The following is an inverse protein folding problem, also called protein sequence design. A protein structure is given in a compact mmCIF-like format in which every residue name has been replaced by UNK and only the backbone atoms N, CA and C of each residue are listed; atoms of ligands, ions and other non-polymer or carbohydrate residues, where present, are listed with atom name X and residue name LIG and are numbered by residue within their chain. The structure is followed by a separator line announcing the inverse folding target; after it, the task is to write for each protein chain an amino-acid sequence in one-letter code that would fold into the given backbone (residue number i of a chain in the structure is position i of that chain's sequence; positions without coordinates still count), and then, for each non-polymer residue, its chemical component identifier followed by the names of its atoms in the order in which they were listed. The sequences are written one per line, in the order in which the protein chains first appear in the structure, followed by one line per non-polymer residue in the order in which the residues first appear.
data_IF_725526215980
#
_entry.id   IF_725526215980
#
_cell.length_a   1.000
_cell.length_b   1.000
_cell.length_c   1.000
_cell.angle_alpha   90.00
_cell.angle_beta   90.00
_cell.angle_gamma   90.00
#
_symmetry.space_group_name_H-M   'P 1'
#
loop_
_entity.id
_entity.type
_entity.pdbx_description
1 polymer ?
#
# COMPACT_ATOMS: atom_id res chain seq x y z
N UNK A 1 8.16 22.18 -31.47
CA UNK A 1 8.89 20.99 -32.27
C UNK A 1 7.64 19.66 -31.91
N UNK A 2 7.66 18.99 -33.30
CA UNK A 2 6.26 18.02 -33.18
C UNK A 2 7.13 16.71 -32.57
N UNK A 3 7.53 16.72 -31.29
CA UNK A 3 8.48 15.41 -30.89
C UNK A 3 6.98 14.74 -30.52
N UNK A 4 7.00 13.62 -30.82
CA UNK A 4 5.95 12.52 -30.01
C UNK A 4 6.05 12.35 -28.65
N UNK A 5 4.99 12.86 -27.78
CA UNK A 5 4.29 12.79 -26.32
C UNK A 5 4.64 11.34 -25.91
N UNK A 6 5.13 10.51 -24.90
CA UNK A 6 4.68 9.29 -24.95
C UNK A 6 3.39 9.10 -24.59
N UNK A 7 3.01 7.74 -24.78
CA UNK A 7 1.11 7.60 -24.21
C UNK A 7 0.81 7.84 -22.89
N UNK A 8 -0.23 8.21 -22.45
CA UNK A 8 -1.06 8.14 -21.20
C UNK A 8 -1.69 7.22 -21.18
N UNK A 9 -1.01 6.39 -19.98
CA UNK A 9 -2.18 5.49 -19.21
C UNK A 9 -3.09 5.97 -18.33
N UNK A 10 -4.81 5.32 -18.76
CA UNK A 10 -5.54 5.97 -17.64
C UNK A 10 -6.58 4.45 -17.83
N UNK A 11 -6.99 4.76 -16.60
CA UNK A 11 -8.29 3.54 -16.06
C UNK A 11 -9.62 4.51 -16.28
N UNK A 12 -10.20 3.38 -17.07
CA UNK A 12 -11.86 4.07 -17.10
C UNK A 12 -12.49 3.16 -15.58
N UNK A 13 -12.87 4.17 -15.18
CA UNK A 13 -14.22 3.80 -13.82
C UNK A 13 -15.33 3.18 -14.52
N UNK A 14 -16.29 2.16 -13.42
CA UNK A 14 -17.22 2.42 -14.03
C UNK A 14 -18.19 3.31 -14.06
N UNK A 15 -18.32 4.68 -13.62
CA UNK A 15 -19.12 5.80 -13.36
C UNK A 15 -17.96 6.84 -14.52
N UNK A 16 -17.37 6.25 -15.52
CA UNK A 16 -16.95 6.94 -16.60
C UNK A 16 -15.93 7.98 -16.40
N UNK A 17 -15.06 7.67 -15.21
CA UNK A 17 -13.95 8.76 -14.81
C UNK A 17 -13.16 8.21 -15.31
N UNK A 18 -11.98 9.00 -15.30
CA UNK A 18 -10.86 8.41 -15.73
C UNK A 18 -9.51 8.74 -14.59
N UNK A 19 -8.52 7.77 -14.27
CA UNK A 19 -7.75 7.85 -13.04
C UNK A 19 -6.46 7.73 -14.36
N UNK A 20 -5.59 9.13 -13.71
CA UNK A 20 -4.47 8.32 -14.69
C UNK A 20 -3.55 7.46 -13.78
N UNK A 21 -3.14 6.60 -15.10
CA UNK A 21 -2.14 5.39 -14.36
C UNK A 21 -0.62 5.41 -14.46
N UNK A 22 -0.53 6.24 -15.68
CA UNK A 22 0.87 6.80 -15.99
C UNK A 22 0.92 7.86 -17.14
N UNK A 23 1.41 8.74 -16.25
CA UNK A 23 1.84 10.21 -17.17
C UNK A 23 1.00 11.39 -15.87
N UNK A 24 1.31 10.98 -14.88
CA UNK A 24 0.90 11.73 -13.85
C UNK A 24 1.53 12.80 -13.73
N UNK A 25 2.77 13.11 -13.12
CA UNK A 25 3.65 14.15 -13.55
C UNK A 25 3.99 14.55 -14.82
N UNK A 26 3.42 14.57 -15.87
CA UNK A 26 3.28 15.10 -17.14
C UNK A 26 2.52 15.93 -17.06
N UNK A 27 1.19 15.57 -16.68
CA UNK A 27 0.05 15.87 -17.07
C UNK A 27 0.23 17.39 -15.41
N UNK A 28 0.78 16.90 -14.49
CA UNK A 28 1.08 17.99 -13.45
C UNK A 28 1.84 19.13 -13.59
N UNK A 29 3.05 18.52 -14.30
CA UNK A 29 3.77 19.79 -15.45
C UNK A 29 3.16 20.72 -16.22
N UNK A 30 2.34 19.96 -16.84
CA UNK A 30 1.57 20.99 -18.28
C UNK A 30 0.71 21.67 -17.12
N UNK A 31 -0.14 21.07 -16.32
CA UNK A 31 -0.90 21.83 -15.70
C UNK A 31 -0.60 23.44 -14.78
N UNK A 32 0.58 22.80 -14.26
CA UNK A 32 1.29 23.48 -13.16
C UNK A 32 2.10 24.97 -14.55
N UNK A 33 2.57 24.25 -15.66
CA UNK A 33 2.56 25.98 -16.47
C UNK A 33 1.58 26.23 -17.11
N UNK A 34 0.67 26.10 -17.48
CA UNK A 34 -0.20 26.51 -18.09
C UNK A 34 -0.99 27.76 -16.64
N UNK A 35 -1.03 26.80 -15.45
CA UNK A 35 -1.26 27.81 -14.19
C UNK A 35 -0.28 28.73 -13.95
N UNK A 36 1.05 28.87 -14.75
CA UNK A 36 2.15 30.32 -14.06
C UNK A 36 2.84 29.66 -13.03
N UNK A 37 3.17 28.91 -12.64
CA UNK A 37 3.37 28.80 -11.31
C UNK A 37 4.99 28.13 -11.31
N UNK A 38 5.67 27.89 -12.60
CA UNK A 38 6.64 27.76 -12.68
C UNK A 38 7.45 28.78 -14.58
N UNK A 39 8.69 29.15 -14.65
CA UNK A 39 9.28 29.47 -15.67
C UNK A 39 9.87 28.16 -16.60
N UNK A 40 9.86 28.10 -17.89
CA UNK A 40 10.88 27.02 -18.83
C UNK A 40 12.31 27.34 -18.37
N UNK A 41 12.89 26.15 -18.23
CA UNK A 41 14.41 26.59 -17.77
C UNK A 41 15.20 25.31 -18.77
N UNK A 42 16.80 25.34 -18.53
CA UNK A 42 17.15 24.67 -18.78
C UNK A 42 17.43 24.55 -20.86
N UNK A 43 15.89 25.09 -21.32
CA UNK A 43 16.07 25.09 -23.51
C UNK A 43 16.97 24.96 -23.95
N UNK A 44 17.40 23.76 -24.76
CA UNK A 44 19.06 24.28 -25.77
C UNK A 44 18.51 24.65 -26.98
N UNK A 45 17.15 24.05 -27.70
CA UNK A 45 16.82 24.42 -29.14
C UNK A 45 15.78 25.70 -28.95
N UNK A 46 15.60 25.65 -27.38
CA UNK A 46 14.43 26.87 -28.16
C UNK A 46 14.92 28.09 -26.93
N UNK A 47 16.21 28.02 -26.77
CA UNK A 47 16.92 28.87 -25.75
C UNK A 47 16.19 30.28 -25.53
N UNK A 48 15.37 31.02 -26.55
CA UNK A 48 14.55 32.22 -26.37
C UNK A 48 13.68 32.13 -25.35
N UNK A 49 13.20 30.85 -25.19
CA UNK A 49 11.77 30.89 -24.25
C UNK A 49 12.35 30.35 -22.57
N UNK A 50 13.88 30.49 -22.32
CA UNK A 50 13.86 30.26 -21.15
C UNK A 50 13.23 31.49 -20.35
N UNK A 51 13.35 31.50 -18.78
CA UNK A 51 12.68 32.11 -18.06
C UNK A 51 10.84 32.68 -18.51
N UNK A 52 10.61 31.92 -19.59
CA UNK A 52 9.20 32.37 -19.72
C UNK A 52 8.49 31.71 -19.40
N UNK A 53 7.32 32.23 -18.40
CA UNK A 53 5.67 31.34 -17.97
C UNK A 53 5.26 31.00 -19.39
N UNK A 54 3.56 30.29 -18.88
CA UNK A 54 3.24 30.39 -19.92
C UNK A 54 2.42 31.76 -20.66
N UNK A 55 1.81 32.48 -19.70
CA UNK A 55 1.49 34.03 -19.88
C UNK A 55 2.58 34.66 -20.71
N UNK A 56 3.99 34.55 -21.08
CA UNK A 56 4.81 34.98 -21.63
C UNK A 56 4.86 34.33 -23.13
N UNK A 57 4.52 33.66 -23.74
CA UNK A 57 4.48 33.08 -24.81
C UNK A 57 3.40 33.67 -25.56
N UNK A 58 2.62 34.04 -25.00
CA UNK A 58 1.47 35.08 -25.52
C UNK A 58 1.94 35.85 -26.46
N UNK A 59 2.92 36.54 -25.51
CA UNK A 59 3.78 38.19 -26.34
C UNK A 59 4.80 37.61 -27.46
N UNK A 60 5.15 35.98 -27.26
CA UNK A 60 5.79 35.78 -28.34
C UNK A 60 5.49 35.49 -29.55
N UNK A 61 6.51 35.71 -30.58
CA UNK A 61 5.91 35.24 -31.76
C UNK A 61 6.34 33.84 -32.49
N UNK A 62 5.63 32.98 -32.76
CA UNK A 62 5.60 31.44 -32.88
C UNK A 62 4.76 30.52 -32.47
N UNK A 63 3.16 31.39 -32.43
CA UNK A 63 2.58 30.69 -31.48
C UNK A 63 2.52 29.57 -30.94
N UNK A 64 3.74 29.91 -29.83
CA UNK A 64 3.77 28.72 -28.85
C UNK A 64 2.75 28.66 -27.85
N UNK A 65 2.00 29.39 -27.16
CA UNK A 65 0.57 29.08 -26.66
C UNK A 65 -0.16 28.32 -27.13
N UNK A 66 -1.24 28.19 -28.46
CA UNK A 66 -1.37 27.64 -29.28
C UNK A 66 -1.14 26.09 -29.31
N UNK A 67 -0.19 26.09 -29.57
CA UNK A 67 0.59 24.84 -29.88
C UNK A 67 0.72 24.01 -28.60
N UNK A 68 0.91 24.71 -27.35
CA UNK A 68 0.57 23.87 -26.23
C UNK A 68 -1.03 23.22 -25.90
N UNK A 69 -1.82 24.25 -26.34
CA UNK A 69 -3.32 23.97 -25.77
C UNK A 69 -3.79 22.85 -26.84
N UNK A 70 -3.31 23.05 -28.28
CA UNK A 70 -4.04 22.40 -29.29
C UNK A 70 -3.04 20.86 -29.28
N UNK A 71 -2.25 20.67 -28.85
CA UNK A 71 -0.99 19.47 -28.60
C UNK A 71 -2.06 18.35 -27.94
N UNK A 72 -2.65 17.23 -29.19
CA UNK A 72 -2.73 15.97 -29.05
C UNK A 72 -2.57 15.55 -28.15
N UNK A 73 -2.68 14.62 -27.09
CA UNK A 73 -2.00 13.59 -26.21
C UNK A 73 -3.03 12.27 -26.23
N UNK A 74 -2.25 11.26 -26.91
CA UNK A 74 -2.31 9.76 -26.83
C UNK A 74 -2.91 9.58 -25.50
N UNK A 75 -3.95 8.72 -25.45
CA UNK A 75 -4.35 8.13 -23.95
C UNK A 75 -4.35 6.58 -24.88
N UNK A 76 -4.04 5.55 -24.06
CA UNK A 76 -4.25 4.05 -23.67
C UNK A 76 -5.16 3.72 -22.18
N UNK A 77 -6.41 3.77 -22.82
CA UNK A 77 -8.22 3.51 -21.86
C UNK A 77 -8.12 2.38 -21.06
N UNK A 78 -7.57 1.59 -20.43
CA UNK A 78 -7.88 0.49 -19.76
C UNK A 78 -8.92 0.09 -19.35
N UNK A 79 -10.14 -0.83 -19.71
CA UNK A 79 -11.42 -0.53 -19.96
C UNK A 79 -11.64 -1.07 -18.18
N UNK A 80 -12.81 -0.82 -18.13
CA UNK A 80 -13.29 -1.30 -16.16
C UNK A 80 -13.23 -2.78 -16.86
N UNK A 81 -13.62 -3.84 -17.48
CA UNK A 81 -13.68 -4.75 -17.50
C UNK A 81 -12.64 -5.82 -17.88
N UNK A 82 -11.16 -4.80 -18.08
CA UNK A 82 -9.29 -5.32 -18.13
C UNK A 82 -9.56 -6.24 -16.69
N UNK A 83 -9.08 -7.58 -16.65
CA UNK A 83 -8.29 -8.39 -15.71
C UNK A 83 -7.38 -7.42 -14.98
N UNK A 84 -7.55 -6.96 -13.64
CA UNK A 84 -6.21 -6.50 -13.08
C UNK A 84 -5.19 -7.17 -12.88
N UNK A 85 -4.79 -8.38 -13.42
CA UNK A 85 -3.71 -9.39 -13.43
C UNK A 85 -2.99 -8.26 -15.00
N UNK A 86 -3.63 -8.11 -15.89
CA UNK A 86 -3.19 -7.43 -17.08
C UNK A 86 -2.80 -6.03 -17.07
N UNK A 87 -3.81 -5.38 -16.09
CA UNK A 87 -3.23 -3.99 -15.35
C UNK A 87 -2.44 -3.99 -15.03
N UNK A 88 -1.87 -4.72 -13.74
CA UNK A 88 -0.94 -4.98 -13.10
C UNK A 88 0.82 -4.88 -13.99
N UNK A 89 0.71 -6.03 -14.89
CA UNK A 89 1.46 -6.23 -16.05
C UNK A 89 1.91 -5.32 -17.12
N UNK A 90 0.47 -4.26 -17.06
CA UNK A 90 0.97 -2.53 -17.75
C UNK A 90 1.61 -1.74 -16.82
N UNK A 91 1.44 -1.74 -15.65
CA UNK A 91 1.96 -0.46 -14.83
C UNK A 91 3.38 -1.11 -15.13
N UNK A 92 3.72 -2.28 -14.63
CA UNK A 92 5.18 -3.00 -14.48
C UNK A 92 6.18 -2.71 -16.02
N UNK A 93 4.87 -2.46 -16.74
CA UNK A 93 6.09 -2.50 -18.00
C UNK A 93 6.09 -0.94 -18.33
N UNK A 94 4.94 -0.07 -18.48
CA UNK A 94 4.85 1.58 -18.41
C UNK A 94 5.93 1.97 -17.40
N UNK A 95 5.93 1.73 -16.39
CA UNK A 95 7.10 2.49 -15.48
C UNK A 95 8.54 2.29 -15.55
N UNK A 96 8.93 1.97 -16.65
CA UNK A 96 10.42 1.66 -17.08
C UNK A 96 11.43 2.51 -17.51
N UNK A 97 10.80 3.97 -17.34
CA UNK A 97 11.02 5.33 -18.13
C UNK A 97 11.76 6.11 -16.69
N UNK A 98 10.85 5.98 -15.45
CA UNK A 98 10.89 6.60 -14.20
C UNK A 98 11.34 5.53 -12.83
N UNK A 99 10.88 6.40 -11.85
CA UNK A 99 11.40 5.51 -10.84
C UNK A 99 9.92 4.67 -10.40
N UNK A 100 10.06 3.68 -10.46
CA UNK A 100 8.96 2.01 -10.90
C UNK A 100 8.37 2.54 -9.76
N UNK A 101 6.84 1.88 -9.77
CA UNK A 101 6.17 1.77 -8.56
C UNK A 101 6.38 0.83 -7.55
N UNK A 102 5.98 0.75 -6.40
CA UNK A 102 5.81 -0.70 -5.63
C UNK A 102 4.49 -0.76 -5.42
N UNK A 103 4.06 -2.22 -5.45
CA UNK A 103 2.83 -2.56 -5.17
C UNK A 103 1.75 -2.05 -4.85
N UNK A 104 2.14 -1.76 -3.55
CA UNK A 104 1.19 -0.96 -2.70
C UNK A 104 0.48 0.81 -3.51
N UNK A 105 1.80 1.29 -4.18
CA UNK A 105 1.00 2.56 -4.73
C UNK A 105 0.18 2.06 -6.06
N UNK A 106 0.85 1.29 -6.57
CA UNK A 106 -0.30 0.62 -7.84
C UNK A 106 -1.68 0.47 -7.19
N UNK A 107 -1.77 -0.75 -6.15
CA UNK A 107 -3.11 -0.88 -5.49
C UNK A 107 -3.45 0.43 -4.75
N UNK A 108 -3.27 1.32 -4.41
CA UNK A 108 -3.37 2.70 -4.28
C UNK A 108 -4.35 3.21 -5.66
N UNK A 109 -3.78 3.37 -6.18
CA UNK A 109 -4.18 4.19 -7.42
C UNK A 109 -5.26 3.18 -8.24
N UNK A 110 -5.37 1.58 -8.37
CA UNK A 110 -6.37 1.20 -9.11
C UNK A 110 -7.81 0.79 -7.78
N UNK A 111 -7.31 0.99 -6.83
CA UNK A 111 -8.67 0.10 -5.64
C UNK A 111 -8.89 1.33 -5.23
N UNK A 112 -8.69 2.62 -5.73
CA UNK A 112 -9.10 3.82 -5.04
C UNK A 112 -10.37 3.57 -4.36
N UNK A 113 -10.77 4.11 -3.17
CA UNK A 113 -11.78 4.24 -2.73
C UNK A 113 -11.89 4.18 -1.00
N UNK A 114 -12.53 4.00 -0.30
CA UNK A 114 -12.88 3.90 1.46
C UNK A 114 -11.46 2.82 1.50
N UNK A 115 -10.95 1.76 1.26
CA UNK A 115 -9.48 1.43 1.77
C UNK A 115 -8.78 2.39 1.52
N UNK A 116 -8.34 3.26 0.25
CA UNK A 116 -7.17 3.62 0.49
C UNK A 116 -7.17 4.73 1.50
N UNK A 117 -8.47 5.07 2.15
CA UNK A 117 -8.56 6.46 2.67
C UNK A 117 -8.61 5.85 4.06
N UNK A 118 -8.67 4.62 4.31
CA UNK A 118 -8.72 3.75 5.91
C UNK A 118 -7.48 3.88 6.24
N UNK A 119 -6.30 2.95 5.00
CA UNK A 119 -5.25 2.65 5.07
C UNK A 119 -4.26 4.15 5.03
N UNK A 120 -4.50 5.60 4.58
CA UNK A 120 -3.61 6.37 4.85
C UNK A 120 -4.51 6.80 5.60
N UNK A 121 -5.27 6.75 7.10
CA UNK A 121 -5.77 7.65 8.31
C UNK A 121 -4.32 6.58 9.20
N UNK A 122 -5.27 5.41 9.15
CA UNK A 122 -4.45 4.49 9.81
C UNK A 122 -3.00 4.45 10.11
N UNK A 123 -2.87 4.68 9.18
CA UNK A 123 -0.99 4.73 8.65
C UNK A 123 -0.38 6.18 9.57
N UNK A 124 -1.01 7.12 9.67
CA UNK A 124 -0.85 8.24 10.61
C UNK A 124 -0.97 8.51 11.75
N UNK A 125 -2.23 7.19 12.45
CA UNK A 125 -2.01 7.21 13.80
C UNK A 125 -1.35 6.73 14.75
N UNK A 126 -1.16 7.41 16.01
CA UNK A 126 0.06 7.12 17.20
C UNK A 126 -0.42 5.90 17.31
N UNK A 127 -1.22 5.33 17.36
CA UNK A 127 -1.19 3.73 18.32
C UNK A 127 -0.41 2.75 17.22
N UNK A 128 -0.48 2.84 15.94
CA UNK A 128 0.38 2.37 15.32
C UNK A 128 1.49 2.43 14.75
N UNK A 129 1.68 4.01 14.48
CA UNK A 129 3.39 4.28 14.96
C UNK A 129 4.40 3.66 16.08
N UNK A 130 3.22 3.92 17.48
CA UNK A 130 4.00 3.30 18.55
C UNK A 130 3.84 2.19 18.44
N UNK A 131 3.12 0.80 17.47
CA UNK A 131 2.72 -0.13 17.44
C UNK A 131 3.98 -0.93 16.50
N UNK A 132 4.31 -0.32 15.84
CA UNK A 132 5.84 -0.68 14.69
C UNK A 132 7.25 -0.08 15.48
N UNK A 133 6.75 0.98 16.35
CA UNK A 133 8.18 1.85 16.94
C UNK A 133 9.32 2.35 15.84
N UNK A 134 8.51 2.76 14.83
CA UNK A 134 9.34 3.27 13.90
C UNK A 134 10.22 2.37 12.97
N UNK A 135 10.31 1.04 13.47
CA UNK A 135 10.52 0.25 13.05
C UNK A 135 10.40 -0.40 11.45
N UNK A 136 9.57 0.18 10.37
CA UNK A 136 8.73 0.02 9.77
C UNK A 136 8.65 1.57 8.87
N UNK A 137 9.35 1.46 7.46
CA UNK A 137 9.32 2.90 6.52
C UNK A 137 8.17 3.15 5.59
N UNK A 138 7.57 3.98 5.89
CA UNK A 138 6.39 4.88 5.27
C UNK A 138 7.15 5.22 3.43
N UNK A 139 7.89 5.01 3.55
CA UNK A 139 8.37 4.95 1.92
C UNK A 139 7.25 4.10 1.27
N UNK A 140 6.70 4.83 0.10
CA UNK A 140 6.72 3.81 -1.13
C UNK A 140 4.86 3.23 -0.28
N UNK A 141 4.50 4.22 0.41
CA UNK A 141 3.24 3.24 1.16
C UNK A 141 3.57 1.80 1.72
N UNK A 142 4.76 1.61 2.02
CA UNK A 142 4.70 0.37 2.57
C UNK A 142 4.03 0.09 4.25
N UNK A 143 4.06 0.89 4.56
CA UNK A 143 3.40 1.23 6.08
C UNK A 143 1.71 1.11 6.19
N UNK A 144 1.26 0.97 4.53
CA UNK A 144 -0.48 1.24 4.13
C UNK A 144 0.06 -0.50 3.77
N UNK A 145 0.88 -0.78 3.18
CA UNK A 145 0.81 -2.39 3.09
C UNK A 145 0.75 -3.36 4.06
N UNK A 146 1.33 -2.60 5.13
CA UNK A 146 0.96 -4.01 6.47
C UNK A 146 0.19 -3.53 6.95
N UNK A 147 -0.48 -2.50 7.34
CA UNK A 147 -2.43 -2.29 7.62
C UNK A 147 -3.34 -3.09 6.48
N UNK A 148 -2.86 -3.36 5.45
CA UNK A 148 -3.95 -4.01 4.56
C UNK A 148 -3.42 -5.27 4.58
N UNK A 149 -2.04 -5.83 5.17
CA UNK A 149 -2.08 -7.40 5.31
C UNK A 149 -3.11 -7.51 6.53
N UNK A 150 -3.16 -7.19 7.50
CA UNK A 150 -3.83 -7.25 8.68
C UNK A 150 -5.32 -7.60 8.28
N UNK A 151 -5.96 -6.52 7.40
CA UNK A 151 -7.47 -6.56 6.82
C UNK A 151 -7.58 -7.22 6.05
N UNK A 152 -6.72 -7.99 5.21
CA UNK A 152 -7.36 -9.03 4.26
C UNK A 152 -7.08 -10.04 5.12
N UNK A 153 -6.81 -10.74 6.27
CA UNK A 153 -6.73 -11.74 6.73
C UNK A 153 -8.01 -11.35 7.80
N UNK A 154 -8.75 -10.29 8.39
CA UNK A 154 -9.08 -9.85 8.94
C UNK A 154 -10.91 -9.94 8.18
N UNK A 155 -11.04 -9.35 7.02
CA UNK A 155 -11.75 -9.76 6.14
C UNK A 155 -12.11 -10.59 5.19
N UNK A 156 -11.60 -11.83 5.56
CA UNK A 156 -11.51 -13.04 4.97
C UNK A 156 -12.35 -13.85 5.91
N UNK A 157 -13.40 -14.17 5.32
CA UNK A 157 -14.13 -16.03 6.29
C UNK A 157 -13.32 -16.34 6.44
N UNK A 158 -12.06 -17.59 6.21
CA UNK A 158 -11.61 -18.37 6.63
C UNK A 158 -9.70 -18.57 5.33
N UNK A 159 -9.07 -18.02 6.23
CA UNK A 159 -8.01 -17.95 5.55
C UNK A 159 -7.37 -19.51 4.71
N UNK A 160 -7.64 -20.11 5.65
CA UNK A 160 -7.21 -21.39 5.02
C UNK A 160 -8.14 -22.00 3.42
N UNK A 161 -9.02 -21.78 3.52
CA UNK A 161 -9.99 -21.49 2.20
C UNK A 161 -9.75 -20.55 1.12
N UNK A 162 -9.89 -19.43 1.73
CA UNK A 162 -9.99 -17.76 0.99
C UNK A 162 -8.60 -17.57 0.35
N UNK A 163 -7.61 -17.57 1.31
CA UNK A 163 -6.07 -18.08 0.52
C UNK A 163 -5.62 -18.75 -0.09
N UNK A 164 -5.67 -18.26 -1.51
CA UNK A 164 -5.23 -19.48 -2.82
C UNK A 164 -3.83 -19.39 -2.98
N UNK A 165 -2.47 -18.42 -1.84
CA UNK A 165 -1.07 -18.44 -2.60
C UNK A 165 -0.68 -17.33 -3.46
N UNK A 166 -1.65 -16.40 -3.66
CA UNK A 166 -1.34 -15.50 -4.42
C UNK A 166 -1.72 -14.13 -3.13
N UNK A 167 -0.85 -13.62 -2.36
CA UNK A 167 -0.67 -12.68 -1.62
C UNK A 167 -1.26 -10.97 -2.42
N UNK A 168 -1.03 -10.89 -3.30
CA UNK A 168 -1.36 -10.03 -4.96
C UNK A 168 -2.92 -9.69 -4.42
N UNK A 169 -3.21 -10.55 -5.20
CA UNK A 169 -4.80 -10.61 -5.20
C UNK A 169 -5.55 -10.93 -4.19
N UNK A 170 -5.10 -11.51 -3.00
CA UNK A 170 -5.74 -11.44 -1.34
C UNK A 170 -6.13 -10.06 -1.21
N UNK A 171 -4.51 -9.43 -0.97
CA UNK A 171 -4.74 -8.12 -0.95
C UNK A 171 -5.89 -7.03 -1.88
N UNK A 172 -5.73 -7.03 -2.69
CA UNK A 172 -6.65 -6.54 -3.90
C UNK A 172 -8.07 -6.85 -3.19
N UNK A 173 -7.91 -8.38 -3.52
CA UNK A 173 -9.84 -8.63 -2.88
C UNK A 173 -10.22 -8.28 -1.29
N UNK A 174 -9.20 -7.51 -0.78
CA UNK A 174 -9.49 -6.89 0.67
C UNK A 174 -9.72 -5.62 0.21
N UNK A 175 -9.06 -4.63 -0.39
CA UNK A 175 -9.41 -3.29 -0.71
C UNK A 175 -10.75 -3.64 -1.52
N UNK A 176 -11.28 -4.42 -1.92
CA UNK A 176 -12.24 -4.32 -3.25
C UNK A 176 -13.54 -4.63 -2.18
N UNK A 177 -13.14 -5.85 -1.11
CA UNK A 177 -14.40 -5.71 -0.39
C UNK A 177 -14.44 -4.44 0.91
N UNK A 178 -13.60 -3.99 1.39
CA UNK A 178 -13.45 -2.63 1.98
C UNK A 178 -14.33 -1.58 1.16
N UNK A 179 -13.89 -1.34 0.00
CA UNK A 179 -14.58 -0.48 -0.88
C UNK A 179 -16.25 -0.57 -0.79
N UNK A 180 -16.77 -1.73 -0.43
CA UNK A 180 -18.31 -1.67 -0.63
C UNK A 180 -18.77 -2.10 0.47
N UNK A 181 -17.97 -1.82 1.51
CA UNK A 181 -18.69 -2.12 2.84
C UNK A 181 -19.20 -0.62 3.31
N UNK A 182 -20.51 -0.99 4.41
CA UNK A 182 -21.23 0.15 4.84
C UNK A 182 -19.93 0.84 5.58
N UNK A 183 -20.02 1.92 6.43
CA UNK A 183 -19.21 3.35 7.08
C UNK A 183 -19.41 2.60 8.42
N UNK A 184 -20.27 1.70 9.03
CA UNK A 184 -20.01 1.37 10.06
C UNK A 184 -19.40 -0.04 10.42
N UNK A 185 -19.29 -0.37 9.07
CA UNK A 185 -18.46 -1.98 8.92
C UNK A 185 -17.03 -0.99 9.20
N UNK A 186 -16.74 -0.24 8.43
CA UNK A 186 -15.31 0.45 8.40
C UNK A 186 -14.84 0.99 9.70
N UNK A 187 -15.96 1.67 10.56
CA UNK A 187 -15.31 2.23 11.90
C UNK A 187 -15.13 0.78 12.70
N UNK A 188 -15.70 -0.35 12.31
CA UNK A 188 -15.48 -1.46 13.42
C UNK A 188 -14.67 -2.28 13.17
N UNK A 189 -13.57 -1.90 11.75
CA UNK A 189 -12.42 -2.62 11.23
C UNK A 189 -11.65 -1.26 11.87
N UNK A 190 -11.87 -0.16 11.55
CA UNK A 190 -10.89 0.70 12.48
C UNK A 190 -10.73 0.64 14.05
N UNK A 191 -11.55 0.47 14.49
CA UNK A 191 -11.58 0.20 15.99
C UNK A 191 -10.62 -0.88 16.57
N UNK A 192 -11.16 -1.94 15.97
CA UNK A 192 -10.18 -3.68 15.77
C UNK A 192 -9.39 -3.40 15.63
N UNK A 193 -8.62 -2.54 14.84
CA UNK A 193 -7.15 -2.41 14.38
C UNK A 193 -6.54 -1.24 15.56
N UNK A 194 -6.94 -0.62 16.18
CA UNK A 194 -7.01 0.05 17.06
C UNK A 194 -6.67 -0.14 18.27
N UNK A 195 -7.22 -1.28 18.74
CA UNK A 195 -7.29 -2.34 19.78
C UNK A 195 -6.00 -3.30 19.52
N UNK A 196 -6.28 -3.70 18.68
CA UNK A 196 -4.95 -4.50 18.46
C UNK A 196 -3.63 -4.26 18.48
N UNK A 197 -3.60 -3.01 17.81
CA UNK A 197 -2.25 -2.45 17.77
C UNK A 197 -1.64 -1.98 19.43
N UNK A 198 -2.72 -1.62 20.02
CA UNK A 198 -2.54 -1.20 21.53
C UNK A 198 -2.07 -2.04 22.67
N UNK A 199 -3.15 -3.26 22.13
CA UNK A 199 -3.08 -4.74 22.86
C UNK A 199 -1.62 -5.27 22.77
N UNK A 200 -0.93 -5.56 21.01
CA UNK A 200 0.43 -5.97 21.04
C UNK A 200 1.47 -4.96 21.14
N UNK A 201 1.15 -3.78 21.50
CA UNK A 201 2.34 -3.02 21.98
C UNK A 201 2.50 -3.47 23.73
N UNK A 202 1.27 -2.94 24.72
CA UNK A 202 1.05 -3.48 25.74
C UNK A 202 1.93 -4.62 26.02
N UNK A 203 1.55 -5.81 25.23
CA UNK A 203 1.99 -6.92 25.30
C UNK A 203 3.82 -7.18 25.32
N UNK A 204 3.68 -6.72 24.42
CA UNK A 204 5.59 -7.25 23.94
C UNK A 204 6.19 -5.63 23.41
N UNK A 205 6.09 -4.73 23.57
CA UNK A 205 6.71 -3.15 23.86
C UNK A 205 7.37 -2.88 22.48
N UNK A 206 8.58 -2.95 22.65
CA UNK A 206 9.87 -3.02 22.02
C UNK A 206 10.02 -4.11 21.17
N UNK A 207 9.87 -5.27 21.69
CA UNK A 207 9.93 -6.35 20.66
C UNK A 207 8.76 -6.68 19.77
N UNK A 208 7.87 -6.24 19.76
CA UNK A 208 6.72 -6.19 18.94
C UNK A 208 6.71 -7.01 17.50
N UNK A 209 6.33 -7.54 17.35
CA UNK A 209 6.18 -8.01 15.56
C UNK A 209 8.29 -8.33 15.36
N UNK A 210 9.00 -8.71 16.06
CA UNK A 210 10.27 -8.28 15.94
C UNK A 210 10.91 -9.87 16.21
N UNK A 211 11.80 -10.44 15.63
CA UNK A 211 12.71 -11.58 15.81
C UNK A 211 13.94 -10.93 16.62
N UNK A 212 14.34 -11.70 17.76
CA UNK A 212 15.21 -11.48 18.56
C UNK A 212 16.64 -11.28 17.51
N UNK A 213 17.65 -10.38 18.15
CA UNK A 213 18.80 -9.81 17.30
C UNK A 213 19.64 -9.88 17.86
N UNK A 214 20.96 -9.71 17.47
CA UNK A 214 22.54 -8.79 18.19
C UNK A 214 22.46 -7.52 17.62
N UNK A 215 21.29 -7.10 16.80
CA UNK A 215 21.83 -5.73 15.98
C UNK A 215 21.29 -4.79 16.93
N UNK A 216 21.55 -3.52 17.51
CA UNK A 216 21.08 -2.19 18.27
C UNK A 216 19.52 -1.97 17.78
N UNK A 217 18.81 -2.02 16.48
CA UNK A 217 17.65 -1.78 15.87
C UNK A 217 17.36 -3.04 15.31
N UNK A 218 16.42 -3.40 15.49
CA UNK A 218 15.32 -4.36 14.94
C UNK A 218 14.38 -3.85 14.46
N UNK A 219 14.03 -4.37 13.07
CA UNK A 219 13.20 -3.81 12.20
C UNK A 219 11.84 -5.03 11.97
N UNK A 220 11.00 -4.28 12.10
CA UNK A 220 9.47 -5.15 12.12
C UNK A 220 9.13 -5.96 11.18
N UNK A 221 8.98 -7.29 11.67
CA UNK A 221 8.64 -8.28 10.66
C UNK A 221 6.95 -8.27 10.04
N UNK A 222 7.02 -8.18 8.99
CA UNK A 222 5.32 -7.78 8.41
C UNK A 222 5.19 -9.41 8.54
N UNK A 223 5.41 -10.73 8.30
CA UNK A 223 4.76 -12.28 8.56
C UNK A 223 4.59 -12.08 9.88
N UNK A 224 5.55 -11.35 10.83
CA UNK A 224 5.05 -11.53 12.38
C UNK A 224 4.06 -10.60 12.52
N UNK A 225 3.71 -9.29 12.37
CA UNK A 225 2.78 -8.53 11.90
C UNK A 225 1.75 -8.95 11.42
N UNK A 226 1.59 -10.30 10.97
CA UNK A 226 0.11 -10.77 10.11
C UNK A 226 -0.60 -11.47 10.90
N UNK A 227 0.84 -12.70 11.46
CA UNK A 227 0.05 -13.53 12.47
C UNK A 227 -0.04 -13.48 13.77
N UNK A 228 0.39 -12.40 14.29
CA UNK A 228 0.69 -12.08 15.65
C UNK A 228 -1.01 -10.67 15.91
N UNK A 229 -0.91 -9.87 14.72
CA UNK A 229 -2.17 -9.26 14.75
C UNK A 229 -3.35 -10.21 14.54
N UNK A 230 -3.74 -10.63 13.40
CA UNK A 230 -4.43 -11.94 13.53
C UNK A 230 -4.89 -12.32 14.95
N UNK A 231 -4.11 -13.22 16.15
CA UNK A 231 -4.27 -13.98 17.00
C UNK A 231 -4.96 -12.76 18.25
N UNK A 232 -4.36 -11.61 18.32
CA UNK A 232 -4.71 -10.77 19.20
C UNK A 232 -6.39 -10.33 18.53
N UNK A 233 -6.70 -10.25 17.53
CA UNK A 233 -7.94 -9.40 16.65
C UNK A 233 -8.41 -10.89 16.67
N UNK A 234 -8.79 -12.28 17.01
CA UNK A 234 -9.65 -13.21 17.26
C UNK A 234 -10.00 -13.66 18.72
N UNK A 235 -9.25 -12.82 19.61
CA UNK A 235 -9.42 -13.74 21.34
C UNK A 235 -9.96 -11.85 21.27
N UNK A 236 -11.11 -12.06 22.85
CA UNK A 236 -11.63 -10.14 23.43
C UNK A 236 -10.41 -10.64 24.49
N UNK A 237 -10.71 -9.26 24.52
CA UNK A 237 -10.09 -8.48 26.46
C UNK A 237 -9.83 -9.52 27.29
N UNK A 238 -10.90 -9.38 27.99
CA UNK A 238 -10.81 -10.28 29.16
C UNK A 238 -10.04 -11.87 28.75
N UNK A 239 -9.87 -13.05 27.44
CA UNK A 239 -9.22 -14.03 27.44
C UNK A 239 -7.87 -13.08 27.78
N UNK A 240 -7.52 -12.27 26.41
CA UNK A 240 -6.02 -12.15 26.63
C UNK A 240 -5.19 -11.17 27.83
N UNK A 241 -6.11 -10.40 28.88
CA UNK A 241 -6.36 -9.84 30.01
C UNK A 241 -5.64 -10.89 30.93
N UNK A 242 -6.73 -11.99 31.22
CA UNK A 242 -6.58 -13.84 32.21
C UNK A 242 -5.51 -13.98 31.71
N UNK A 243 -4.73 -14.52 30.43
CA UNK A 243 -3.73 -15.37 30.37
C UNK A 243 -2.44 -14.56 29.62
N UNK A 244 -2.38 -13.06 30.22
CA UNK A 244 -1.20 -11.87 29.73
C UNK A 244 0.17 -12.63 30.05
N UNK A 245 0.20 -13.13 30.63
CA UNK A 245 1.57 -13.31 31.63
C UNK A 245 2.26 -14.92 31.12
N UNK A 246 1.14 -15.83 30.80
CA UNK A 246 1.41 -16.81 29.76
C UNK A 246 1.42 -16.67 28.02
N UNK A 247 1.20 -15.54 27.72
CA UNK A 247 0.92 -15.26 25.76
C UNK A 247 1.82 -14.75 25.74
N UNK A 248 2.69 -13.87 27.02
CA UNK A 248 3.75 -13.22 26.64
C UNK A 248 5.30 -14.67 26.65
N UNK A 249 4.99 -15.67 27.71
CA UNK A 249 5.97 -16.37 27.51
C UNK A 249 5.95 -17.05 26.23
N UNK A 250 4.40 -17.70 25.61
CA UNK A 250 4.63 -18.50 24.12
C UNK A 250 4.89 -17.49 23.58
N UNK A 251 4.86 -15.87 23.23
CA UNK A 251 5.62 -14.96 22.65
C UNK A 251 7.15 -14.91 22.72
N UNK A 252 7.72 -15.36 22.95
CA UNK A 252 9.46 -15.49 23.28
C UNK A 252 9.34 -17.70 22.46
N UNK A 253 8.86 -18.24 22.86
CA UNK A 253 8.77 -19.42 21.90
C UNK A 253 8.12 -19.44 20.75
N UNK A 254 7.67 -18.70 20.07
CA UNK A 254 7.01 -18.74 19.07
C UNK A 254 8.22 -17.90 18.10
N UNK A 255 9.03 -17.29 18.86
CA UNK A 255 10.40 -16.36 18.39
C UNK A 255 11.31 -17.33 18.06
N UNK A 256 11.17 -18.46 19.17
CA UNK A 256 12.86 -19.43 18.72
C UNK A 256 11.90 -20.25 17.92
N UNK A 257 10.67 -21.11 18.05
CA UNK A 257 10.28 -21.94 17.31
C UNK A 257 10.65 -21.89 15.73
N UNK A 258 11.39 -22.93 15.32
CA UNK A 258 12.35 -23.12 14.41
C UNK A 258 11.53 -22.93 12.81
N UNK A 259 10.32 -23.76 12.63
CA UNK A 259 9.45 -23.91 12.01
C UNK A 259 8.75 -22.34 11.35
N UNK A 260 8.35 -21.95 12.77
CA UNK A 260 7.70 -20.48 12.00
C UNK A 260 8.96 -19.51 12.16
N UNK A 261 10.17 -19.41 12.63
CA UNK A 261 11.32 -18.75 11.84
C UNK A 261 11.53 -18.98 10.69
N UNK A 262 11.68 -20.40 10.50
CA UNK A 262 12.15 -20.93 8.96
C UNK A 262 11.37 -20.31 7.69
N UNK A 263 9.94 -20.17 8.30
CA UNK A 263 8.86 -19.36 7.48
C UNK A 263 9.08 -18.52 6.85
N UNK A 264 9.78 -17.50 8.04
CA UNK A 264 9.79 -16.10 7.96
C UNK A 264 10.60 -15.95 7.23
N UNK A 265 11.94 -16.73 7.50
CA UNK A 265 13.35 -16.32 6.36
C UNK A 265 13.29 -16.47 5.00
N UNK A 266 12.23 -18.14 5.06
CA UNK A 266 12.06 -17.86 3.22
C UNK A 266 11.18 -16.95 2.53
N UNK A 267 10.78 -16.28 3.35
CA UNK A 267 9.36 -15.25 2.78
C UNK A 267 8.56 -15.86 1.54
N UNK A 268 8.42 -17.06 1.61
CA UNK A 268 7.47 -17.91 0.81
C UNK A 268 5.97 -17.68 1.19
N UNK A 269 4.96 -16.70 0.19
CA UNK A 269 3.91 -16.51 0.33
C UNK A 269 2.76 -17.78 -0.44
N UNK A 270 3.62 -19.03 -1.23
CA UNK A 270 2.23 -19.94 -0.95
C UNK A 270 1.56 -20.07 -0.19
N UNK A 271 0.54 -21.48 -0.18
CA UNK A 271 -0.75 -21.29 0.62
C UNK A 271 -0.19 -22.27 1.73
N UNK A 272 0.88 -23.24 1.89
CA UNK A 272 0.82 -23.97 2.77
C UNK A 272 1.68 -23.04 3.33
N UNK A 273 2.81 -22.18 3.37
CA UNK A 273 3.61 -21.63 4.27
C UNK A 273 3.05 -20.34 5.12
N UNK A 274 2.02 -20.02 4.11
CA UNK A 274 1.06 -18.96 5.01
C UNK A 274 0.10 -19.55 6.24
N UNK A 275 -0.65 -20.44 5.72
CA UNK A 275 -1.33 -21.03 6.26
C UNK A 275 -0.62 -21.80 8.20
N UNK A 276 0.44 -22.17 7.75
CA UNK A 276 0.87 -22.66 8.87
C UNK A 276 1.80 -22.28 9.41
N UNK A 277 1.90 -20.64 9.22
CA UNK A 277 2.33 -19.55 10.48
C UNK A 277 1.08 -19.21 10.90
N UNK A 278 0.26 -18.74 10.59
CA UNK A 278 -1.35 -18.70 10.94
C UNK A 278 -1.18 -19.47 12.14
N UNK A 279 -1.39 -20.73 11.76
CA UNK A 279 -1.85 -22.12 12.70
C UNK A 279 -0.98 -22.02 13.53
N UNK A 280 0.67 -22.09 13.60
CA UNK A 280 1.33 -22.05 14.42
C UNK A 280 1.68 -20.68 15.01
N UNK A 281 1.38 -19.31 15.14
CA UNK A 281 0.91 -18.29 15.69
C UNK A 281 -0.17 -18.75 16.86
N UNK A 282 -1.16 -18.89 16.46
CA UNK A 282 -2.96 -19.25 16.63
C UNK A 282 -2.11 -20.45 18.00
N UNK A 283 -1.66 -21.39 17.93
CA UNK A 283 -1.54 -22.78 18.23
C UNK A 283 -0.34 -22.39 19.52
N UNK A 284 1.22 -21.84 19.26
CA UNK A 284 2.14 -21.61 20.20
C UNK A 284 1.30 -20.66 21.28
N UNK A 285 0.57 -19.25 20.65
CA UNK A 285 0.13 -17.66 21.21
C UNK A 285 -1.04 -18.57 22.48
N UNK A 286 -1.85 -19.14 21.73
CA UNK A 286 -2.95 -19.81 22.34
C UNK A 286 -2.36 -20.78 23.40
N UNK A 287 -1.59 -21.27 23.60
CA UNK A 287 -1.48 -22.38 24.63
C UNK A 287 -1.62 -22.00 25.74
N UNK A 288 -2.61 -21.59 26.61
CA UNK A 288 -2.80 -21.18 28.00
C UNK A 288 -3.86 -21.96 28.57
#
# INVERSE_FOLDING_TARGET
LNFPLPYWYVKQTKKGQYIVVDGLQRTSAIRDFIDNKFKLTGLKVLSELNDCNFNDLKERSGDYETRIEDKKISLYVIQPSTPWEIIFEVFERVNTGGTQLEKQEIRNCLFSGKSTKLLKELSQENYFQQAIDSGFSPKRMKDRELILRYFAFKVCNDYHQDYQGDMNSFLEDAMIKINDMPEEQIDKLRNDFERVMRLTYDFFKEDNFRLPTDKNRRKVNMIMFESISYFFSTHDDQFLDQHKATIKQNFEKLRENLEYVGSIKRIKNDKNTVIQRFDLAQKILGNV
#
